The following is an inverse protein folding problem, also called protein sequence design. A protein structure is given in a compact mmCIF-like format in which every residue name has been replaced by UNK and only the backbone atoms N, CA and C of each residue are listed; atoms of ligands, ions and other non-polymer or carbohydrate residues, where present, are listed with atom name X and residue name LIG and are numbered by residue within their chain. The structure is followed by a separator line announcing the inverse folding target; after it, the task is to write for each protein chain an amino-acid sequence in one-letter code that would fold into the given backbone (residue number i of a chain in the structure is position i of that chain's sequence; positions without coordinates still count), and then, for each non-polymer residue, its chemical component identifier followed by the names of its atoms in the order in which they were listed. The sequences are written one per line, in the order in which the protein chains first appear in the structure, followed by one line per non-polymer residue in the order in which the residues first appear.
data_IF_212512523919
#
_entry.id   IF_212512523919
#
_cell.length_a   1.000
_cell.length_b   1.000
_cell.length_c   1.000
_cell.angle_alpha   90.00
_cell.angle_beta   90.00
_cell.angle_gamma   90.00
#
_symmetry.space_group_name_H-M   'P 1'
#
loop_
_entity.id
_entity.type
_entity.pdbx_description
1 polymer ?
#
# COMPACT_ATOMS: atom_id res chain seq x y z
N UNK A 1 23.53 -12.64 -9.55
CA UNK A 1 22.63 -10.97 -9.94
C UNK A 1 21.56 -11.36 -8.86
N UNK A 2 21.45 -10.18 -8.14
CA UNK A 2 20.60 -10.14 -7.18
C UNK A 2 19.20 -9.89 -7.55
N UNK A 3 17.83 -10.56 -6.94
CA UNK A 3 16.38 -10.03 -7.58
C UNK A 3 16.17 -8.82 -7.04
N UNK A 4 15.42 -8.21 -8.03
CA UNK A 4 15.22 -6.77 -7.58
C UNK A 4 13.50 -6.93 -6.56
N UNK A 5 13.39 -6.44 -5.46
CA UNK A 5 12.32 -6.71 -3.99
C UNK A 5 11.32 -5.24 -4.62
N UNK A 6 10.37 -6.15 -4.65
CA UNK A 6 8.70 -4.80 -5.39
C UNK A 6 8.53 -5.63 -4.08
N UNK A 7 7.99 -4.39 -3.56
CA UNK A 7 7.10 -4.53 -2.07
C UNK A 7 5.37 -3.52 -2.66
N UNK A 8 4.44 -4.70 -2.85
CA UNK A 8 3.28 -4.43 -3.00
C UNK A 8 1.94 -3.88 -2.09
N UNK A 9 2.01 -2.69 -1.77
CA UNK A 9 1.01 -2.11 -0.31
C UNK A 9 -0.34 -2.24 -0.98
N UNK A 10 -1.31 -3.12 -0.40
CA UNK A 10 -2.58 -3.07 -0.12
C UNK A 10 -3.44 -2.79 1.21
N UNK A 11 -4.27 -1.91 1.11
CA UNK A 11 -5.01 -1.35 2.40
C UNK A 11 -6.44 -2.12 2.18
N UNK A 12 -7.02 -2.42 1.10
CA UNK A 12 -8.28 -2.41 0.70
C UNK A 12 -8.32 -4.12 -0.12
N UNK A 13 -9.56 -4.43 -0.25
CA UNK A 13 -9.65 -5.33 -0.78
C UNK A 13 -10.25 -5.02 -2.40
N UNK A 14 -10.75 -4.01 -2.65
CA UNK A 14 -10.77 -3.79 -3.82
C UNK A 14 -9.38 -3.29 -4.87
N UNK A 15 -8.81 -3.15 -4.01
CA UNK A 15 -6.88 -2.43 -4.28
C UNK A 15 -6.36 -3.77 -4.44
N UNK A 16 -6.94 -4.59 -3.66
CA UNK A 16 -6.16 -5.93 -3.68
C UNK A 16 -6.59 -6.54 -5.54
N UNK A 17 -7.82 -6.78 -5.22
CA UNK A 17 -8.51 -7.13 -6.69
C UNK A 17 -7.42 -6.49 -7.93
N UNK A 18 -7.57 -4.98 -8.12
CA UNK A 18 -6.70 -4.37 -9.20
C UNK A 18 -5.07 -4.87 -9.17
N UNK A 19 -4.89 -4.82 -8.13
CA UNK A 19 -3.47 -5.83 -7.92
C UNK A 19 -3.00 -6.54 -8.60
N UNK A 20 -4.23 -7.80 -8.26
CA UNK A 20 -3.85 -9.41 -8.37
C UNK A 20 -2.80 -9.86 -9.69
N UNK A 21 -3.36 -9.36 -10.87
CA UNK A 21 -2.86 -9.79 -12.14
C UNK A 21 -1.13 -8.75 -12.04
N UNK A 22 -0.59 -7.83 -11.39
CA UNK A 22 0.38 -7.44 -11.43
C UNK A 22 1.14 -8.14 -10.60
N UNK A 23 0.84 -8.51 -9.21
CA UNK A 23 1.22 -9.30 -7.88
C UNK A 23 1.39 -10.57 -8.49
N UNK A 24 1.44 -11.11 -9.97
CA UNK A 24 1.33 -12.68 -10.00
C UNK A 24 2.11 -12.68 -11.09
N UNK A 25 2.35 -11.53 -11.96
CA UNK A 25 3.09 -11.10 -13.24
C UNK A 25 5.02 -11.03 -12.44
N UNK A 26 4.80 -10.20 -11.43
CA UNK A 26 6.20 -10.07 -10.22
C UNK A 26 6.41 -11.78 -9.80
N UNK A 27 5.02 -12.49 -8.93
CA UNK A 27 5.93 -13.53 -8.18
C UNK A 27 6.36 -14.65 -8.89
N UNK A 28 5.41 -14.51 -10.47
CA UNK A 28 6.02 -15.25 -11.50
C UNK A 28 7.32 -15.25 -12.29
N UNK A 29 7.63 -14.29 -12.24
CA UNK A 29 9.05 -13.27 -13.13
C UNK A 29 10.13 -13.49 -11.71
N UNK A 30 11.60 -14.25 -12.66
CA UNK A 30 13.29 -14.83 -12.24
C UNK A 30 13.81 -13.96 -11.68
N UNK A 31 13.66 -12.36 -12.44
CA UNK A 31 14.20 -11.53 -11.99
C UNK A 31 13.99 -10.66 -10.52
N UNK A 32 12.36 -10.87 -10.49
CA UNK A 32 11.82 -10.19 -9.12
C UNK A 32 11.35 -10.85 -8.15
N UNK A 33 11.57 -10.07 -6.96
CA UNK A 33 10.90 -10.42 -6.13
C UNK A 33 9.66 -9.98 -4.74
N UNK A 34 8.22 -10.47 -5.47
CA UNK A 34 7.24 -10.04 -4.50
C UNK A 34 7.53 -10.09 -3.05
N UNK A 35 6.92 -9.05 -2.54
CA UNK A 35 6.63 -8.41 -1.32
C UNK A 35 5.48 -8.30 -0.96
N UNK A 36 4.60 -8.26 0.13
CA UNK A 36 3.30 -7.86 -0.22
C UNK A 36 3.45 -7.37 1.50
N UNK A 37 2.92 -6.21 1.75
CA UNK A 37 2.34 -5.64 2.56
C UNK A 37 1.32 -5.02 2.83
N UNK A 38 -0.10 -5.72 3.74
CA UNK A 38 -0.81 -5.95 4.03
C UNK A 38 -1.15 -4.93 4.97
N UNK A 39 -2.31 -4.06 4.74
CA UNK A 39 -3.19 -3.04 6.41
C UNK A 39 -4.36 -2.50 6.22
N UNK A 40 -4.35 -1.62 6.54
CA UNK A 40 -5.76 -0.92 6.83
C UNK A 40 -6.84 -1.82 6.76
N UNK A 41 -7.96 -1.75 5.96
CA UNK A 41 -9.25 -2.71 6.27
C UNK A 41 -9.22 -4.48 6.22
N UNK A 42 -7.82 -4.72 5.37
CA UNK A 42 -8.02 -6.45 5.06
C UNK A 42 -7.63 -7.24 6.72
N UNK A 43 -7.23 -6.09 7.57
CA UNK A 43 -6.30 -6.95 9.02
C UNK A 43 -7.84 -6.43 9.96
N UNK A 44 -9.32 -5.56 9.63
CA UNK A 44 -10.30 -5.29 10.21
C UNK A 44 -11.06 -6.32 10.35
N UNK A 45 -11.62 -7.35 11.94
CA UNK A 45 -12.89 -8.00 11.51
C UNK A 45 -13.93 -7.55 10.94
N UNK A 46 -14.14 -6.00 11.17
CA UNK A 46 -15.36 -5.14 10.60
C UNK A 46 -15.18 -5.67 9.14
N UNK A 47 -14.17 -5.26 8.94
CA UNK A 47 -14.21 -5.44 6.70
C UNK A 47 -14.38 -7.01 6.47
N UNK A 48 -14.18 -8.19 7.99
CA UNK A 48 -14.46 -9.62 7.24
C UNK A 48 -12.84 -10.14 7.01
N UNK A 49 -11.99 -9.60 7.30
CA UNK A 49 -10.28 -9.99 7.32
C UNK A 49 -10.29 -10.22 5.81
N UNK A 50 -10.17 -9.91 5.11
CA UNK A 50 -10.45 -9.65 3.56
C UNK A 50 -8.49 -10.46 3.36
N UNK A 51 -7.37 -10.00 4.56
CA UNK A 51 -6.24 -10.94 4.16
C UNK A 51 -6.51 -12.36 3.93
N UNK A 52 -7.62 -13.05 4.55
CA UNK A 52 -7.29 -14.26 4.25
C UNK A 52 -7.70 -14.99 2.58
N UNK A 53 -8.20 -13.87 2.34
CA UNK A 53 -8.49 -14.47 0.23
C UNK A 53 -7.12 -13.97 -0.62
N UNK A 54 -5.99 -12.70 0.00
CA UNK A 54 -4.67 -13.36 -0.35
C UNK A 54 -4.37 -14.47 -0.15
N UNK A 55 -4.13 -14.87 1.05
CA UNK A 55 -3.43 -16.39 1.27
C UNK A 55 -4.23 -17.41 0.63
N UNK A 56 -5.37 -17.48 0.61
CA UNK A 56 -6.67 -18.17 -0.54
C UNK A 56 -5.98 -18.40 -1.69
N UNK A 57 -5.46 -17.21 -2.58
CA UNK A 57 -5.39 -17.25 -4.22
C UNK A 57 -3.48 -17.20 -4.00
N UNK A 58 -3.28 -17.80 -2.51
CA UNK A 58 -1.52 -18.53 -2.86
C UNK A 58 -0.43 -17.59 -2.94
N UNK A 59 -0.63 -16.28 -2.08
CA UNK A 59 0.38 -15.67 -2.20
C UNK A 59 0.84 -15.81 -0.78
N UNK A 60 1.51 -15.22 -0.33
CA UNK A 60 2.34 -14.96 0.71
C UNK A 60 2.40 -13.87 1.42
N UNK A 61 2.16 -13.37 2.84
CA UNK A 61 1.89 -11.77 3.00
C UNK A 61 3.19 -11.59 3.81
N UNK A 62 4.24 -10.95 3.42
CA UNK A 62 4.97 -10.68 4.49
C UNK A 62 5.53 -9.68 5.18
N UNK A 63 4.24 -8.37 5.70
CA UNK A 63 4.05 -7.69 6.38
C UNK A 63 2.85 -7.75 6.70
N UNK A 64 2.61 -7.13 8.04
CA UNK A 64 0.94 -6.70 8.28
C UNK A 64 1.09 -5.79 9.03
N UNK A 65 0.56 -4.62 8.52
CA UNK A 65 0.89 -3.13 9.92
C UNK A 65 -0.48 -2.97 10.34
N UNK A 66 -1.04 -3.09 11.31
CA UNK A 66 -2.92 -2.96 11.79
C UNK A 66 -2.56 -1.02 11.77
N UNK A 67 -3.05 -0.57 11.85
CA UNK A 67 -3.29 0.96 11.80
C UNK A 67 -4.86 1.54 12.20
N UNK A 68 -5.85 0.97 12.03
CA UNK A 68 -6.85 1.29 11.66
C UNK A 68 -7.65 1.59 13.28
N UNK A 69 -7.78 2.73 14.09
CA UNK A 69 -8.43 3.16 15.11
C UNK A 69 -10.47 2.62 14.63
N UNK A 70 -10.78 2.68 16.05
CA UNK A 70 -12.38 2.23 16.03
C UNK A 70 -12.90 3.34 16.19
N UNK A 71 -13.06 4.72 15.11
CA UNK A 71 -13.10 6.26 14.56
C UNK A 71 -13.44 5.88 13.36
N UNK A 72 -14.73 6.99 13.05
CA UNK A 72 -14.45 7.35 11.68
C UNK A 72 -14.31 9.37 11.62
N UNK A 73 -13.98 9.68 12.79
CA UNK A 73 -13.67 11.32 12.88
C UNK A 73 -12.42 11.65 12.24
N UNK A 74 -12.40 12.84 12.07
CA UNK A 74 -11.24 13.16 11.35
C UNK A 74 -10.08 12.92 12.18
N UNK A 75 -10.26 13.17 13.42
CA UNK A 75 -9.10 12.98 14.75
C UNK A 75 -8.70 11.37 14.64
N UNK A 76 -9.25 10.57 14.95
CA UNK A 76 -9.52 8.88 14.41
C UNK A 76 -8.93 8.61 13.10
N UNK A 77 -8.76 9.47 11.75
CA UNK A 77 -8.32 8.74 11.14
C UNK A 77 -6.53 9.43 10.99
N UNK A 78 -6.51 10.84 11.68
CA UNK A 78 -5.02 11.10 12.12
C UNK A 78 -4.31 10.23 12.56
N UNK A 79 -4.86 9.70 13.64
CA UNK A 79 -4.41 8.51 14.54
C UNK A 79 -4.07 7.29 13.86
N UNK A 80 -5.16 6.89 13.32
CA UNK A 80 -4.83 5.94 12.81
C UNK A 80 -3.36 5.92 11.03
N UNK A 81 -3.37 7.43 10.28
CA UNK A 81 -2.22 7.23 9.78
C UNK A 81 -0.80 7.62 10.65
N UNK A 82 -0.93 8.25 11.95
CA UNK A 82 0.28 8.14 12.96
C UNK A 82 0.73 6.49 13.07
N UNK A 83 -0.07 6.02 13.43
CA UNK A 83 -0.11 4.36 13.77
C UNK A 83 0.59 3.91 12.37
N UNK A 84 0.31 4.14 11.37
CA UNK A 84 0.32 4.01 10.18
C UNK A 84 1.34 3.68 9.29
N UNK A 85 2.31 5.24 9.62
CA UNK A 85 3.73 5.18 9.77
C UNK A 85 4.70 4.91 10.57
N UNK A 86 4.23 4.29 11.67
CA UNK A 86 5.12 3.80 12.54
C UNK A 86 5.38 2.27 12.25
N UNK A 87 4.36 1.79 12.27
CA UNK A 87 4.41 0.22 11.81
C UNK A 87 4.83 -0.04 10.18
N UNK A 88 4.71 0.97 9.48
CA UNK A 88 5.06 1.07 7.84
C UNK A 88 6.66 1.04 7.81
N UNK A 89 7.13 1.62 9.12
CA UNK A 89 8.71 1.97 8.87
C UNK A 89 9.56 1.46 9.57
N UNK A 90 8.61 0.65 10.35
CA UNK A 90 8.91 -0.99 10.66
C UNK A 90 9.53 -2.14 9.80
N UNK A 91 8.04 -2.38 8.96
CA UNK A 91 8.14 -3.04 7.91
C UNK A 91 9.25 -2.70 7.00
N UNK A 92 8.81 -1.69 6.34
CA UNK A 92 9.88 -1.43 5.37
C UNK A 92 11.07 -1.63 5.68
N UNK A 93 11.45 -1.17 6.99
CA UNK A 93 13.05 -1.74 7.71
C UNK A 93 13.81 -2.87 7.27
N UNK A 94 12.52 -3.78 7.83
CA UNK A 94 13.03 -5.35 7.43
C UNK A 94 12.28 -5.79 5.92
N UNK A 95 11.70 -5.49 4.85
CA UNK A 95 11.92 -5.63 3.66
C UNK A 95 12.49 -5.03 3.16
N UNK A 96 13.06 -4.11 3.15
CA UNK A 96 14.22 -3.51 2.51
C UNK A 96 14.23 -3.15 1.07
N UNK A 97 12.65 -3.35 0.44
CA UNK A 97 12.59 -3.03 -1.37
C UNK A 97 13.72 -2.31 -1.87
N UNK A 98 13.29 -2.36 -3.46
CA UNK A 98 14.09 -1.68 -4.29
C UNK A 98 12.72 -0.52 -4.50
N UNK A 99 11.64 -0.96 -4.67
CA UNK A 99 10.36 -0.26 -5.34
C UNK A 99 8.86 -0.59 -4.46
N UNK A 100 8.67 0.65 -4.44
CA UNK A 100 7.22 0.22 -3.67
C UNK A 100 5.88 0.57 -4.44
N UNK A 101 5.06 -0.10 -4.69
CA UNK A 101 3.98 -0.44 -5.59
C UNK A 101 2.82 0.24 -4.98
N UNK A 102 2.01 1.55 -5.39
CA UNK A 102 0.98 2.00 -4.36
C UNK A 102 -0.02 2.44 -5.21
N UNK A 103 -1.22 1.76 -5.12
CA UNK A 103 -2.77 1.98 -5.91
C UNK A 103 -3.72 3.48 -5.24
N UNK A 104 -3.88 4.10 -5.94
CA UNK A 104 -4.95 4.70 -5.42
C UNK A 104 -4.83 6.24 -4.51
N UNK A 105 -5.86 6.10 -4.14
CA UNK A 105 -6.21 7.98 -3.01
C UNK A 105 -6.51 7.50 -1.95
N UNK A 106 -6.49 6.50 -0.59
CA UNK A 106 -6.84 6.49 0.34
C UNK A 106 -5.64 6.82 1.19
N UNK A 107 -6.32 7.18 2.68
CA UNK A 107 -5.43 7.85 3.52
C UNK A 107 -3.91 7.13 4.28
N UNK A 108 -4.72 5.49 3.70
CA UNK A 108 -3.07 4.60 4.54
C UNK A 108 -2.43 4.77 3.06
N UNK A 109 -2.74 4.80 2.10
CA UNK A 109 -1.70 4.69 1.15
C UNK A 109 -0.85 6.13 1.12
N UNK A 110 -1.39 7.40 1.27
CA UNK A 110 -0.96 8.28 1.33
C UNK A 110 0.23 8.34 2.76
N UNK A 111 -0.10 7.70 3.65
CA UNK A 111 0.89 7.12 5.17
C UNK A 111 1.89 6.17 4.62
N UNK A 112 1.76 5.26 4.11
CA UNK A 112 2.46 4.51 3.74
C UNK A 112 4.42 5.36 2.22
N UNK A 113 3.18 6.21 1.23
CA UNK A 113 3.89 7.10 0.69
C UNK A 113 4.74 7.85 1.35
N UNK A 114 4.46 8.57 2.00
CA UNK A 114 5.03 9.61 3.24
C UNK A 114 6.39 9.19 4.25
N UNK A 115 6.08 7.26 4.47
CA UNK A 115 7.05 6.63 5.37
C UNK A 115 8.75 6.36 3.92
N UNK A 116 7.43 5.59 2.92
CA UNK A 116 8.91 5.44 1.49
C UNK A 116 9.60 6.44 1.24
N UNK A 117 9.03 7.95 1.02
CA UNK A 117 9.36 8.77 0.50
C UNK A 117 10.88 9.57 1.55
N UNK A 118 11.00 9.08 3.46
CA UNK A 118 11.12 9.74 4.20
C UNK A 118 12.63 8.56 3.87
N UNK A 119 12.39 7.24 3.59
CA UNK A 119 13.58 6.27 3.67
C UNK A 119 14.08 6.51 2.73
N UNK A 120 13.79 6.99 1.42
CA UNK A 120 14.65 6.97 0.47
C UNK A 120 14.02 5.83 -0.54
N UNK A 121 12.98 4.94 -0.53
CA UNK A 121 12.32 3.84 -0.73
C UNK A 121 11.71 4.50 -2.41
N UNK A 122 11.96 4.48 -3.40
CA UNK A 122 11.16 4.93 -4.82
C UNK A 122 9.73 4.07 -4.77
N UNK A 123 9.37 5.12 -4.95
CA UNK A 123 7.43 4.42 -5.25
C UNK A 123 7.02 4.78 -6.61
N UNK A 124 6.25 3.64 -7.21
CA UNK A 124 5.23 3.29 -8.43
C UNK A 124 3.75 3.92 -8.16
N UNK A 125 3.50 5.24 -8.45
CA UNK A 125 1.97 4.97 -8.32
C UNK A 125 1.29 4.68 -9.17
N UNK A 126 0.40 3.86 -9.15
CA UNK A 126 -0.47 3.56 -10.05
C UNK A 126 -2.34 4.00 -9.71
N UNK A 127 -2.55 4.40 -10.80
CA UNK A 127 -3.95 5.49 -10.66
C UNK A 127 -3.52 6.77 -10.54
N UNK A 128 -2.41 7.17 -10.82
CA UNK A 128 -2.64 8.86 -10.06
C UNK A 128 -2.65 9.52 -10.96
N UNK A 129 -2.98 10.98 -10.88
CA UNK A 129 -3.53 11.91 -11.52
C UNK A 129 -4.73 11.62 -12.36
N UNK A 130 -5.61 10.84 -12.08
CA UNK A 130 -7.21 11.07 -12.37
C UNK A 130 -7.47 11.52 -10.85
N UNK A 131 -9.03 12.37 -11.40
CA UNK A 131 -10.20 13.32 -10.50
C UNK A 131 -10.96 12.29 -10.11
N UNK A 132 -11.29 12.22 -8.95
CA UNK A 132 -12.18 11.80 -8.27
C UNK A 132 -13.29 12.43 -7.67
N UNK A 133 -14.43 12.16 -7.46
CA UNK A 133 -15.85 12.89 -6.93
C UNK A 133 -15.14 13.18 -5.78
N UNK A 134 -14.58 12.59 -4.40
CA UNK A 134 -14.17 12.91 -2.84
C UNK A 134 -13.28 13.88 -2.85
N UNK A 135 -13.44 14.87 -2.11
CA UNK A 135 -12.54 16.41 -1.81
C UNK A 135 -11.28 15.63 -0.80
N UNK A 136 -11.33 14.83 -0.52
CA UNK A 136 -10.55 14.11 0.31
C UNK A 136 -9.41 13.00 -0.30
N UNK A 137 -10.06 12.94 -1.29
CA UNK A 137 -9.49 11.65 -1.82
C UNK A 137 -8.23 12.02 -2.75
N UNK A 138 -9.32 13.23 -3.52
CA UNK A 138 -8.46 13.93 -4.75
C UNK A 138 -7.15 14.30 -3.61
N UNK A 139 -7.25 15.02 -2.63
CA UNK A 139 -5.84 15.50 -1.79
C UNK A 139 -4.90 14.35 -1.23
N UNK A 140 -5.27 13.62 -0.80
CA UNK A 140 -4.82 12.41 -0.67
C UNK A 140 -4.01 11.83 -2.23
N UNK A 141 -4.55 11.74 -3.49
CA UNK A 141 -4.21 11.70 -4.84
C UNK A 141 -2.76 12.27 -5.06
N UNK A 142 -3.37 13.11 -5.02
CA UNK A 142 -2.64 14.70 -5.34
C UNK A 142 -1.11 14.04 -4.59
N UNK A 143 -1.24 14.31 -3.39
CA UNK A 143 -0.12 13.99 -2.17
C UNK A 143 0.53 13.07 -3.00
N UNK A 144 0.43 11.72 -3.13
CA UNK A 144 0.93 10.85 -3.40
C UNK A 144 1.36 10.64 -4.62
N UNK A 145 1.34 11.67 -5.79
CA UNK A 145 1.79 11.42 -7.06
C UNK A 145 3.00 12.41 -6.17
N UNK A 146 2.67 13.22 -5.96
CA UNK A 146 4.09 14.52 -5.83
C UNK A 146 5.02 13.50 -4.96
N UNK A 147 4.53 12.65 -3.74
CA UNK A 147 5.94 12.17 -3.29
C UNK A 147 6.23 10.98 -4.12
N UNK A 148 5.87 10.61 -5.27
CA UNK A 148 6.14 9.13 -5.88
C UNK A 148 7.33 9.45 -6.70
N UNK A 149 8.07 8.51 -7.19
CA UNK A 149 9.12 8.68 -8.11
C UNK A 149 8.70 8.26 -9.40
N UNK A 150 7.74 7.30 -9.84
CA UNK A 150 6.77 6.73 -11.21
C UNK A 150 5.59 6.90 -11.21
N UNK A 151 5.02 7.00 -11.80
CA UNK A 151 3.61 7.04 -12.07
C UNK A 151 2.87 6.34 -13.41
N UNK A 152 2.08 5.73 -13.28
CA UNK A 152 1.01 4.72 -14.08
C UNK A 152 -0.24 5.12 -14.21
N UNK A 153 -0.37 6.09 -14.96
CA UNK A 153 -2.22 6.49 -15.01
C UNK A 153 -2.64 5.77 -16.03
N UNK A 154 -4.33 5.93 -15.85
CA UNK A 154 -4.91 4.55 -16.87
C UNK A 154 -5.57 5.40 -18.07
#
# INVERSE_FOLDING_TARGET
MQNIKITIFTGTRAEYGLLYWLMKDIDEDKMLTLQLLVSGSHLSPEFGLTYTQILDDGFNIDEKVEMLVSSNSPTGTAKSMGLGVSGYADALERLSPNLIVILGDRYEALAVAQTSMIMGIPILHLHGGEASEGANDDSFRHAITKLSNLHATS
#
